data_IF_534304443621
#
_entry.id   IF_534304443621
#
_cell.length_a   1.000
_cell.length_b   1.000
_cell.length_c   1.000
_cell.angle_alpha   90.00
_cell.angle_beta   90.00
_cell.angle_gamma   90.00
#
_symmetry.space_group_name_H-M   'P 1'
#
loop_
_entity.id
_entity.type
_entity.pdbx_description
1 polymer ?
#
# COMPACT_ATOMS: atom_id res chain seq x y z
N UNK A 1 -29.09 -13.72 -7.35
CA UNK A 1 -28.54 -14.19 -6.25
C UNK A 1 -26.92 -13.66 -6.14
N UNK A 2 -26.25 -13.11 -7.14
CA UNK A 2 -24.88 -12.70 -7.19
C UNK A 2 -24.99 -10.79 -6.81
N UNK A 3 -26.08 -10.54 -6.93
CA UNK A 3 -26.68 -8.84 -6.91
C UNK A 3 -26.73 -8.90 -5.28
N UNK A 4 -27.65 -9.76 -4.59
CA UNK A 4 -27.51 -9.47 -3.22
C UNK A 4 -26.39 -10.24 -2.38
N UNK A 5 -24.81 -11.04 -2.74
CA UNK A 5 -23.91 -10.84 -2.02
C UNK A 5 -23.32 -9.60 -2.46
N UNK A 6 -23.48 -8.67 -3.75
CA UNK A 6 -22.79 -7.45 -3.61
C UNK A 6 -22.81 -6.55 -3.10
N UNK A 7 -24.35 -6.47 -3.40
CA UNK A 7 -24.63 -5.35 -1.84
C UNK A 7 -24.29 -5.92 -0.57
N UNK A 8 -24.68 -6.73 0.21
CA UNK A 8 -24.28 -7.39 1.43
C UNK A 8 -22.81 -7.46 1.53
N UNK A 9 -21.95 -7.87 0.82
CA UNK A 9 -20.16 -7.49 1.05
C UNK A 9 -20.05 -5.89 0.72
N UNK A 10 -20.64 -4.89 0.19
CA UNK A 10 -20.26 -3.42 0.31
C UNK A 10 -21.26 -3.35 1.25
N UNK A 11 -22.03 -3.48 2.12
CA UNK A 11 -22.97 -2.97 3.38
C UNK A 11 -22.08 -3.33 4.40
N UNK A 12 -21.21 -4.72 4.54
CA UNK A 12 -20.34 -4.96 5.33
C UNK A 12 -18.71 -4.43 5.45
N UNK A 13 -18.72 -3.98 4.13
CA UNK A 13 -17.51 -2.95 4.44
C UNK A 13 -17.44 -1.52 4.70
N UNK A 14 -18.71 -0.91 4.25
CA UNK A 14 -19.34 0.44 4.67
C UNK A 14 -19.19 0.04 6.59
N UNK A 15 -20.08 -0.75 6.80
CA UNK A 15 -20.49 -0.79 8.11
C UNK A 15 -18.91 -0.85 9.36
N UNK A 16 -18.48 -1.87 8.50
CA UNK A 16 -17.09 -2.20 9.39
C UNK A 16 -16.22 -0.95 9.24
N UNK A 17 -16.28 0.11 8.06
CA UNK A 17 -15.79 1.02 8.01
C UNK A 17 -15.71 2.26 9.21
N UNK A 18 -17.35 2.15 9.15
CA UNK A 18 -17.71 3.33 10.31
C UNK A 18 -17.81 2.90 11.64
N UNK A 19 -17.59 1.60 11.91
CA UNK A 19 -17.36 1.22 13.10
C UNK A 19 -15.99 1.94 13.76
N UNK A 20 -15.21 1.64 12.62
CA UNK A 20 -13.69 1.94 12.74
C UNK A 20 -13.35 3.39 12.93
N UNK A 21 -14.04 4.10 12.15
CA UNK A 21 -14.17 5.59 11.81
C UNK A 21 -14.22 6.16 13.63
N UNK A 22 -15.36 5.74 13.76
CA UNK A 22 -15.65 6.25 15.24
C UNK A 22 -14.76 5.92 16.54
N UNK A 23 -13.93 4.86 16.27
CA UNK A 23 -12.91 4.57 17.40
C UNK A 23 -11.72 5.16 16.94
N UNK A 24 -11.22 6.11 15.96
CA UNK A 24 -10.12 6.74 15.52
C UNK A 24 -10.39 8.26 16.10
N UNK A 25 -9.30 8.42 16.97
CA UNK A 25 -9.98 10.03 17.51
C UNK A 25 -8.66 10.89 17.64
N UNK A 26 -7.73 10.37 16.99
CA UNK A 26 -6.09 10.64 16.91
C UNK A 26 -5.39 10.66 15.84
N UNK A 27 -4.98 11.36 14.87
CA UNK A 27 -4.02 11.14 13.81
C UNK A 27 -3.28 9.75 14.02
N UNK A 28 -2.07 9.61 14.93
CA UNK A 28 -1.68 8.75 15.26
C UNK A 28 -2.47 7.36 15.39
N UNK A 29 -3.51 7.31 16.04
CA UNK A 29 -4.96 5.69 15.62
C UNK A 29 -5.08 6.09 14.50
N UNK A 30 -5.12 6.87 13.42
CA UNK A 30 -5.08 7.30 12.09
C UNK A 30 -4.12 5.97 11.04
N UNK A 31 -2.20 7.01 11.53
CA UNK A 31 -1.39 6.34 10.38
C UNK A 31 -0.84 5.07 11.10
N UNK A 32 -0.75 5.24 12.59
CA UNK A 32 0.08 3.87 13.26
C UNK A 32 -1.09 2.82 13.89
N UNK A 33 -2.49 3.10 13.69
CA UNK A 33 -2.80 2.09 14.59
C UNK A 33 -2.65 2.12 16.00
N UNK A 34 -1.83 3.86 16.45
CA UNK A 34 -1.82 3.72 18.01
C UNK A 34 -0.39 2.87 18.39
N UNK A 35 0.31 2.62 17.24
CA UNK A 35 0.97 1.13 17.71
C UNK A 35 0.97 -0.01 18.50
N UNK A 36 -0.82 -0.31 18.25
CA UNK A 36 -1.39 -2.04 18.95
C UNK A 36 -1.10 -2.32 17.98
N UNK A 37 -0.89 -2.17 16.63
CA UNK A 37 -0.90 -3.46 15.28
C UNK A 37 -0.05 -4.65 16.15
N UNK A 38 -0.54 -5.79 16.03
CA UNK A 38 0.18 -6.81 16.45
C UNK A 38 0.63 -7.13 14.34
N UNK A 39 2.11 -7.46 14.58
CA UNK A 39 2.79 -7.71 13.44
C UNK A 39 2.18 -8.90 12.42
N UNK A 40 1.35 -9.36 13.10
CA UNK A 40 0.65 -10.25 11.89
C UNK A 40 -0.36 -9.30 11.30
N UNK A 41 -0.98 -8.89 11.87
CA UNK A 41 -1.96 -7.25 11.14
C UNK A 41 -1.21 -6.77 10.49
N UNK A 42 -0.22 -6.14 10.83
CA UNK A 42 0.77 -4.84 9.92
C UNK A 42 1.26 -5.60 8.39
N UNK A 43 1.98 -6.93 8.76
CA UNK A 43 1.98 -7.58 7.52
C UNK A 43 1.32 -8.26 6.55
N UNK A 44 -0.22 -8.44 6.95
CA UNK A 44 -1.82 -8.71 6.45
C UNK A 44 -2.28 -7.15 5.72
N UNK A 45 -1.69 -6.15 6.18
CA UNK A 45 -2.14 -5.02 5.71
C UNK A 45 -1.25 -4.83 4.09
N UNK A 46 0.23 -4.90 4.83
CA UNK A 46 0.91 -5.10 3.61
C UNK A 46 1.24 -5.58 2.64
N UNK A 47 0.45 -7.25 2.51
CA UNK A 47 0.57 -8.06 1.52
C UNK A 47 -1.01 -7.94 0.61
N UNK A 48 -1.70 -7.56 1.49
CA UNK A 48 -3.32 -7.14 0.94
C UNK A 48 -2.99 -5.86 0.15
N UNK A 49 -2.33 -4.19 0.64
CA UNK A 49 -1.82 -3.59 -0.34
C UNK A 49 -1.26 -3.84 -1.62
N UNK A 50 0.19 -4.67 -1.39
CA UNK A 50 0.79 -5.57 -2.91
C UNK A 50 -0.49 -6.39 -3.97
N UNK A 51 -1.65 -7.31 -2.95
CA UNK A 51 -2.33 -7.86 -3.63
C UNK A 51 -3.47 -6.83 -4.35
N UNK A 52 -3.29 -5.69 -5.40
CA UNK A 52 -4.39 -5.24 -5.82
C UNK A 52 -4.64 -5.75 -7.22
N UNK A 53 -5.96 -4.87 -8.11
CA UNK A 53 -6.77 -5.73 -8.68
C UNK A 53 -5.20 -5.20 -10.21
N UNK A 54 -4.83 -4.48 -10.08
CA UNK A 54 -3.42 -4.31 -11.22
C UNK A 54 -2.66 -5.46 -10.76
N UNK A 55 -2.40 -6.02 -10.09
CA UNK A 55 -1.40 -7.66 -9.55
C UNK A 55 -2.26 -8.00 -9.84
N UNK A 56 -3.55 -8.52 -9.72
CA UNK A 56 -3.96 -9.90 -10.35
C UNK A 56 -4.41 -10.44 -11.86
N UNK A 57 -5.06 -8.68 -12.51
CA UNK A 57 -5.09 -8.94 -13.76
C UNK A 57 -3.32 -8.97 -14.66
N UNK A 58 -2.47 -8.08 -14.25
CA UNK A 58 -1.47 -7.79 -14.96
C UNK A 58 -0.48 -8.90 -14.66
N UNK A 59 -0.52 -10.14 -13.73
CA UNK A 59 0.02 -11.02 -13.78
C UNK A 59 -1.03 -12.17 -14.30
N UNK A 60 -2.12 -12.67 -14.63
CA UNK A 60 -2.63 -13.24 -15.40
C UNK A 60 -2.51 -12.45 -17.01
N UNK A 61 -2.44 -11.25 -17.46
CA UNK A 61 -2.08 -11.17 -18.67
C UNK A 61 -0.80 -11.29 -19.44
N UNK A 62 0.37 -11.11 -18.43
CA UNK A 62 1.52 -11.42 -18.64
C UNK A 62 1.69 -13.44 -18.46
N UNK A 63 0.96 -13.94 -17.78
CA UNK A 63 0.72 -15.33 -17.73
C UNK A 63 0.60 -15.82 -19.07
N UNK A 64 -0.50 -15.16 -19.88
CA UNK A 64 -1.06 -15.68 -21.05
C UNK A 64 -0.28 -14.99 -22.13
N UNK A 65 0.43 -14.34 -22.07
CA UNK A 65 1.21 -14.05 -23.47
C UNK A 65 2.82 -14.52 -23.12
N UNK A 66 3.41 -14.69 -21.69
CA UNK A 66 5.07 -15.14 -21.99
C UNK A 66 4.92 -16.62 -21.08
N UNK A 67 4.02 -16.95 -20.69
CA UNK A 67 3.77 -18.30 -20.01
C UNK A 67 4.32 -18.03 -18.46
N UNK A 68 4.45 -19.08 -17.45
CA UNK A 68 3.97 -18.96 -16.28
C UNK A 68 5.64 -18.66 -15.75
N UNK A 69 6.31 -19.13 -16.03
CA UNK A 69 8.03 -19.03 -15.98
C UNK A 69 8.78 -18.01 -15.82
N UNK A 70 8.18 -17.07 -16.33
CA UNK A 70 8.91 -15.68 -16.38
C UNK A 70 8.26 -15.00 -15.34
N UNK A 71 7.09 -15.15 -14.68
CA UNK A 71 6.28 -14.66 -13.60
C UNK A 71 6.79 -14.83 -12.25
N UNK A 72 7.17 -16.67 -12.17
CA UNK A 72 7.56 -17.31 -11.36
C UNK A 72 9.15 -16.63 -10.53
N UNK A 73 9.71 -15.96 -12.06
CA UNK A 73 10.89 -15.76 -11.91
C UNK A 73 11.24 -14.70 -11.03
N UNK A 74 10.98 -13.63 -12.14
CA UNK A 74 10.85 -11.85 -11.97
C UNK A 74 9.97 -11.32 -11.33
N UNK A 75 8.83 -11.73 -11.77
CA UNK A 75 7.43 -11.05 -11.35
C UNK A 75 7.05 -10.75 -9.82
N UNK A 76 6.35 -12.07 -9.13
CA UNK A 76 6.26 -12.18 -8.31
C UNK A 76 6.88 -12.53 -7.15
N UNK A 77 7.97 -12.98 -7.43
CA UNK A 77 9.02 -13.61 -6.32
C UNK A 77 9.93 -12.07 -6.00
N UNK A 78 11.01 -11.95 -6.87
CA UNK A 78 11.62 -10.84 -6.98
C UNK A 78 11.06 -9.63 -6.03
N UNK A 79 9.53 -9.45 -6.54
CA UNK A 79 9.03 -7.98 -6.00
C UNK A 79 8.66 -8.22 -4.35
N UNK A 80 8.21 -8.90 -3.86
CA UNK A 80 8.11 -10.01 -3.01
C UNK A 80 9.39 -9.90 -1.80
N UNK A 81 10.14 -10.24 -2.32
CA UNK A 81 11.75 -10.14 -1.69
C UNK A 81 11.79 -8.53 -1.60
N UNK A 82 11.70 -7.92 -2.62
CA UNK A 82 12.43 -6.67 -3.21
C UNK A 82 11.15 -5.80 -1.41
N UNK A 83 10.07 -6.15 -1.80
CA UNK A 83 9.17 -5.15 -0.52
C UNK A 83 9.46 -5.80 0.73
N UNK A 84 10.13 -6.89 1.31
CA UNK A 84 10.44 -7.59 2.58
C UNK A 84 11.65 -6.89 2.91
N UNK A 85 12.55 -6.62 1.78
CA UNK A 85 13.91 -6.05 2.28
C UNK A 85 14.05 -4.42 2.42
N UNK A 86 12.94 -3.81 1.21
CA UNK A 86 12.66 -2.18 1.59
C UNK A 86 11.93 -2.23 2.76
N UNK A 87 11.42 -2.85 3.53
CA UNK A 87 10.31 -2.64 4.70
C UNK A 87 11.46 -2.83 5.90
N UNK A 88 12.32 -3.97 6.03
CA UNK A 88 13.17 -4.08 7.15
C UNK A 88 14.14 -3.36 6.94
N UNK A 89 15.07 -2.59 5.86
CA UNK A 89 16.07 -1.24 5.95
C UNK A 89 15.55 -0.01 5.93
N UNK A 90 14.47 0.20 5.10
CA UNK A 90 13.91 1.80 5.11
C UNK A 90 13.28 1.73 6.54
N UNK A 91 11.89 0.99 6.31
CA UNK A 91 10.64 0.69 7.26
C UNK A 91 11.79 1.12 8.89
N UNK A 92 12.69 0.08 9.13
CA UNK A 92 13.21 0.13 10.51
C UNK A 92 13.92 1.44 10.74
N UNK A 93 14.39 2.07 9.32
CA UNK A 93 14.69 3.95 10.09
C UNK A 93 14.10 4.78 9.81
N UNK A 94 12.92 4.71 9.36
CA UNK A 94 11.83 5.67 9.07
C UNK A 94 11.25 5.42 10.63
N UNK A 95 10.55 4.24 11.24
CA UNK A 95 10.20 4.10 12.70
C UNK A 95 11.16 4.48 13.49
N UNK A 96 12.74 4.38 13.61
CA UNK A 96 13.90 4.93 14.73
C UNK A 96 13.35 6.33 14.66
N UNK A 97 13.29 6.82 13.91
CA UNK A 97 13.38 8.57 13.41
C UNK A 97 11.87 9.10 13.68
N UNK A 98 10.73 8.18 14.09
CA UNK A 98 9.58 8.53 14.62
C UNK A 98 8.91 9.40 12.75
N UNK A 99 9.47 8.76 11.97
CA UNK A 99 8.49 9.72 10.79
C UNK A 99 7.47 8.77 9.98
N UNK A 100 6.42 9.28 9.80
CA UNK A 100 5.33 8.75 9.59
C UNK A 100 4.83 8.69 8.19
N UNK A 101 5.64 9.86 7.05
CA UNK A 101 5.72 9.79 5.48
C UNK A 101 6.82 9.98 5.33
N UNK A 102 7.33 9.50 3.81
CA UNK A 102 8.08 9.59 3.15
C UNK A 102 9.06 10.85 3.35
N UNK A 103 8.16 11.72 2.96
CA UNK A 103 9.11 13.06 2.68
C UNK A 103 9.35 13.76 4.25
N UNK A 104 8.38 13.08 5.34
CA UNK A 104 9.00 13.62 6.82
C UNK A 104 10.82 13.26 6.48
N UNK A 105 10.96 11.67 6.57
CA UNK A 105 12.25 11.36 6.51
C UNK A 105 13.18 12.47 5.81
N UNK A 106 12.91 12.47 4.61
CA UNK A 106 13.83 13.35 3.61
C UNK A 106 14.14 14.93 4.10
N UNK A 107 12.77 15.09 4.96
CA UNK A 107 13.19 16.43 5.87
C UNK A 107 13.93 16.45 7.41
N UNK A 108 13.87 15.45 7.76
CA UNK A 108 14.72 15.21 9.37
C UNK A 108 16.57 14.84 8.73
N UNK A 109 16.29 13.79 7.38
CA UNK A 109 17.43 13.79 6.79
C UNK A 109 18.53 14.74 6.43
N UNK A 110 17.93 15.57 5.47
CA UNK A 110 18.06 17.12 4.93
C UNK A 110 17.99 18.18 5.28
N UNK A 111 16.92 18.67 6.46
CA UNK A 111 16.76 19.34 6.98
C UNK A 111 15.95 20.90 6.25
N UNK A 112 16.09 20.62 5.00
CA UNK A 112 15.82 21.58 3.42
C UNK A 112 13.99 21.15 3.35
N UNK A 113 13.53 22.55 3.35
CA UNK A 113 11.81 22.77 3.09
C UNK A 113 12.08 22.15 1.05
N UNK A 114 12.70 22.45 0.75
CA UNK A 114 12.64 22.80 -1.11
C UNK A 114 12.69 21.00 -0.91
N UNK A 115 14.10 20.08 -0.55
CA UNK A 115 14.09 18.74 -0.90
C UNK A 115 12.37 18.12 -0.56
N UNK A 116 12.14 18.44 0.93
CA UNK A 116 10.68 17.64 1.29
C UNK A 116 9.55 18.26 0.47
N UNK A 117 9.36 19.35 -0.37
CA UNK A 117 8.33 19.49 -0.86
C UNK A 117 8.76 19.16 -2.20
N UNK A 118 10.11 19.07 -2.64
CA UNK A 118 10.27 17.77 -4.27
C UNK A 118 9.93 16.27 -4.23
N UNK A 119 10.14 15.44 -2.85
CA UNK A 119 9.92 14.59 -2.71
C UNK A 119 7.87 14.14 -2.02
N UNK A 120 7.54 15.33 -1.63
CA UNK A 120 5.66 14.95 -1.19
C UNK A 120 5.35 14.99 -3.12
N UNK A 121 5.91 16.04 -4.11
CA UNK A 121 5.51 16.36 -5.17
C UNK A 121 5.55 14.94 -5.66
N UNK A 122 7.03 14.33 -5.85
CA UNK A 122 7.09 12.95 -6.56
C UNK A 122 6.33 11.95 -5.94
N UNK A 123 6.46 12.45 -4.78
CA UNK A 123 5.11 11.13 -4.16
C UNK A 123 3.87 10.71 -4.66
N UNK A 124 2.89 12.66 -4.95
CA UNK A 124 1.80 12.89 -4.72
C UNK A 124 1.78 12.40 -6.71
N UNK A 125 2.52 12.78 -7.41
CA UNK A 125 2.38 12.49 -9.01
C UNK A 125 2.68 11.13 -9.42
N UNK A 126 3.40 9.80 -8.43
CA UNK A 126 3.35 8.75 -8.48
C UNK A 126 2.46 8.41 -7.95
N UNK A 127 1.52 8.18 -6.97
CA UNK A 127 0.39 7.87 -7.09
C UNK A 127 -0.82 7.78 -7.86
N UNK A 128 -0.86 9.30 -7.93
CA UNK A 128 -1.89 9.54 -9.12
C UNK A 128 -1.70 8.79 -10.44
N UNK A 129 -0.27 8.83 -10.61
CA UNK A 129 -0.28 7.72 -11.75
C UNK A 129 -0.43 6.18 -11.60
N UNK A 130 -0.02 5.86 -10.86
CA UNK A 130 -0.39 4.56 -10.18
C UNK A 130 -2.42 3.99 -10.06
N UNK A 131 -3.11 5.58 -9.44
CA UNK A 131 -4.24 5.51 -9.75
C UNK A 131 -4.62 5.68 -10.88
N UNK A 132 -4.31 6.53 -11.59
CA UNK A 132 -4.95 6.18 -13.48
C UNK A 132 -4.54 4.88 -14.40
N UNK A 133 -2.87 4.40 -14.08
CA UNK A 133 -3.08 2.82 -14.40
C UNK A 133 -3.67 2.01 -13.54
N UNK A 134 -4.37 1.95 -12.75
CA UNK A 134 -5.57 1.15 -12.11
C UNK A 134 -6.50 1.25 -12.48
N UNK A 135 -6.89 2.36 -12.62
CA UNK A 135 -8.41 2.97 -13.41
C UNK A 135 -8.67 2.00 -14.87
N UNK A 136 -7.40 2.69 -15.90
CA UNK A 136 -7.38 1.91 -17.25
C UNK A 136 -7.41 0.73 -17.15
N UNK A 137 -6.77 -0.09 -16.06
CA UNK A 137 -6.51 -1.71 -15.94
C UNK A 137 -8.48 -2.05 -16.37
N UNK A 138 -9.25 -1.08 -15.69
CA UNK A 138 -10.73 -2.05 -14.96
C UNK A 138 -12.00 -1.33 -16.11
N UNK A 139 -10.95 -0.76 -17.27
CA UNK A 139 -11.81 0.03 -18.47
C UNK A 139 -12.15 -1.22 -19.68
#
# INVERSE_FOLDING_TARGET
MATAIFFLALALYVVAGALVARRVKSSDDFYIMGERGSTVFIVGTLAATYLSAVTLLGIAGISYAEGPLVIAATGSFGAWVGTLLAVVYVGRRMKALGCRTMPDFFQNRFKNRAVTAVASLIMIVGLLGYGVIQLILQL
#
